data_IF_797744413238
#
_entry.id   IF_797744413238
#
_cell.length_a   1.000
_cell.length_b   1.000
_cell.length_c   1.000
_cell.angle_alpha   90.00
_cell.angle_beta   90.00
_cell.angle_gamma   90.00
#
_symmetry.space_group_name_H-M   'P 1'
#
loop_
_entity.id
_entity.type
_entity.pdbx_description
1 polymer ?
#
# COMPACT_ATOMS: atom_id res chain seq x y z
N UNK A 1 -9.71 -7.51 -11.19
CA UNK A 1 -8.39 -7.15 -10.74
C UNK A 1 -8.69 -5.80 -9.57
N UNK A 2 -7.97 -6.22 -8.47
CA UNK A 2 -8.22 -5.03 -7.76
C UNK A 2 -7.00 -4.21 -6.45
N UNK A 3 -7.11 -2.91 -6.98
CA UNK A 3 -6.26 -2.63 -6.13
C UNK A 3 -6.29 -1.61 -4.79
N UNK A 4 -5.30 -1.69 -4.16
CA UNK A 4 -6.06 -0.33 -2.47
C UNK A 4 -4.77 0.18 -2.18
N UNK A 5 -4.80 0.68 -1.81
CA UNK A 5 -4.27 1.84 -0.57
C UNK A 5 -4.24 1.87 0.66
N UNK A 6 -3.43 1.68 1.72
CA UNK A 6 -3.95 1.73 3.33
C UNK A 6 -3.00 2.77 3.75
N UNK A 7 -3.55 3.43 4.92
CA UNK A 7 -2.94 4.25 5.86
C UNK A 7 -2.56 3.60 6.84
N UNK A 8 -1.05 3.47 7.64
CA UNK A 8 -1.10 2.59 9.17
C UNK A 8 -0.50 3.23 9.36
N UNK A 9 -0.13 3.36 10.68
CA UNK A 9 0.62 4.09 11.93
C UNK A 9 1.91 2.86 12.50
N UNK A 10 2.99 3.37 12.60
CA UNK A 10 3.91 2.54 13.54
C UNK A 10 4.01 3.24 14.84
N UNK A 11 4.57 2.54 15.86
CA UNK A 11 4.60 2.34 17.37
C UNK A 11 5.11 4.10 17.78
N UNK A 12 6.26 4.88 16.71
CA UNK A 12 6.10 5.81 17.05
C UNK A 12 5.91 6.92 16.65
N UNK A 13 4.68 6.49 15.82
CA UNK A 13 3.69 7.96 15.24
C UNK A 13 4.27 7.91 14.00
N UNK A 14 4.96 7.42 13.34
CA UNK A 14 5.27 7.65 11.73
C UNK A 14 4.28 7.09 10.73
N UNK A 15 3.42 7.64 10.34
CA UNK A 15 2.30 7.04 9.27
C UNK A 15 3.20 6.79 7.87
N UNK A 16 2.63 5.90 7.77
CA UNK A 16 2.85 5.17 6.05
C UNK A 16 1.64 4.51 5.67
N UNK A 17 1.83 3.98 4.30
CA UNK A 17 1.03 3.78 3.36
C UNK A 17 1.49 2.53 2.52
N UNK A 18 0.57 1.52 2.75
CA UNK A 18 0.86 0.25 2.16
C UNK A 18 -0.26 0.13 0.94
N UNK A 19 0.45 -0.20 -0.53
CA UNK A 19 -0.10 -0.34 -1.81
C UNK A 19 -0.25 -2.56 -1.80
N UNK A 20 -1.33 -2.80 -2.11
CA UNK A 20 -1.62 -4.10 -2.41
C UNK A 20 -2.59 -4.44 -4.21
N UNK A 21 -2.19 -5.30 -4.77
CA UNK A 21 -2.94 -5.67 -5.77
C UNK A 21 -3.73 -7.07 -5.52
N UNK A 22 -5.32 -7.29 -5.39
CA UNK A 22 -5.16 -8.83 -6.48
C UNK A 22 -5.77 -8.43 -7.55
N UNK A 23 -4.69 -9.93 -8.17
CA UNK A 23 -5.11 -10.06 -9.29
C UNK A 23 -5.38 -11.72 -9.88
N UNK A 24 -6.15 -12.23 -10.35
CA UNK A 24 -6.18 -13.73 -10.08
C UNK A 24 -6.55 -14.31 -8.72
N UNK A 25 -6.97 -14.53 -8.06
CA UNK A 25 -7.16 -14.86 -6.80
C UNK A 25 -5.82 -14.80 -6.12
N UNK A 26 -4.98 -13.98 -6.30
CA UNK A 26 -3.43 -13.74 -5.93
C UNK A 26 -3.71 -12.47 -5.48
N UNK A 27 -2.96 -12.26 -4.24
CA UNK A 27 -2.91 -11.20 -3.26
C UNK A 27 -1.03 -10.80 -3.29
N UNK A 28 -1.14 -9.86 -4.39
CA UNK A 28 0.49 -9.02 -4.15
C UNK A 28 0.75 -7.86 -3.58
N UNK A 29 1.73 -8.22 -2.72
CA UNK A 29 1.92 -6.79 -1.50
C UNK A 29 3.18 -5.94 -2.37
N UNK A 30 2.72 -4.45 -3.34
CA UNK A 30 3.72 -3.54 -3.28
C UNK A 30 5.05 -3.26 -2.47
N UNK A 31 4.66 -3.23 -1.11
CA UNK A 31 5.54 -2.48 0.30
C UNK A 31 5.01 -1.15 0.24
N UNK A 32 6.00 -0.55 1.12
CA UNK A 32 5.71 0.51 1.96
C UNK A 32 5.69 2.00 1.61
N UNK A 33 5.08 2.52 1.58
CA UNK A 33 5.32 4.15 1.21
C UNK A 33 5.24 4.86 1.62
N UNK A 34 6.39 6.18 2.09
CA UNK A 34 5.85 7.62 3.04
C UNK A 34 4.84 8.27 2.64
N UNK A 35 4.46 7.98 1.18
CA UNK A 35 3.14 9.14 1.06
C UNK A 35 2.12 8.34 0.19
N UNK A 36 0.96 8.60 -0.01
CA UNK A 36 -0.22 8.11 -0.56
C UNK A 36 0.07 8.02 -1.86
N UNK A 37 0.87 8.88 -2.87
CA UNK A 37 1.23 9.69 -3.93
C UNK A 37 1.94 8.33 -4.55
N UNK A 38 3.15 8.38 -3.47
CA UNK A 38 4.17 6.94 -4.32
C UNK A 38 3.69 5.62 -3.82
N UNK A 39 2.38 5.50 -2.97
CA UNK A 39 1.61 4.28 -3.42
C UNK A 39 1.05 4.49 -4.69
N UNK A 40 0.37 4.95 -4.78
CA UNK A 40 -0.66 5.19 -5.55
C UNK A 40 0.52 4.88 -7.71
N UNK A 41 1.39 5.55 -7.46
CA UNK A 41 2.45 5.52 -8.48
C UNK A 41 2.51 3.96 -8.41
N UNK A 42 3.05 3.12 -7.97
CA UNK A 42 3.29 1.98 -7.82
C UNK A 42 2.33 0.85 -8.01
N UNK A 43 1.31 1.11 -8.60
CA UNK A 43 0.00 0.48 -8.49
C UNK A 43 0.22 0.15 -10.43
#
# INVERSE_FOLDING_TARGET
MQTGVYSAQKKDGTVYYRANITYQTKHISLGSFSSEEDAHSAI
#
